data_IF_786782631100
#
_entry.id   IF_786782631100
#
_cell.length_a   1.000
_cell.length_b   1.000
_cell.length_c   1.000
_cell.angle_alpha   90.00
_cell.angle_beta   90.00
_cell.angle_gamma   90.00
#
_symmetry.space_group_name_H-M   'P 1'
#
loop_
_entity.id
_entity.type
_entity.pdbx_description
1 polymer ?
#
# COMPACT_ATOMS: atom_id res chain seq x y z
N UNK A 1 2.59 2.26 24.02
CA UNK A 1 1.96 2.80 23.42
C UNK A 1 2.23 1.77 22.34
N UNK A 2 1.28 0.70 21.73
CA UNK A 2 1.22 -0.85 20.98
C UNK A 2 1.05 0.00 19.33
N UNK A 3 2.19 -0.46 18.26
CA UNK A 3 2.45 0.07 17.52
C UNK A 3 1.53 -0.96 16.86
N UNK A 4 0.99 -0.11 15.61
CA UNK A 4 0.09 -1.08 14.49
C UNK A 4 1.39 -2.31 13.68
N UNK A 5 0.69 -3.28 13.64
CA UNK A 5 1.68 -4.66 12.97
C UNK A 5 1.13 -4.59 11.51
N UNK A 6 1.76 -4.95 10.98
CA UNK A 6 1.93 -5.60 9.61
C UNK A 6 2.17 -6.71 9.59
N UNK A 7 2.15 -7.55 8.74
CA UNK A 7 1.90 -9.18 8.87
C UNK A 7 1.59 -9.93 7.07
N UNK A 8 2.56 -10.53 6.60
CA UNK A 8 2.44 -11.19 5.34
C UNK A 8 1.27 -12.22 5.61
N UNK A 9 0.33 -12.86 5.49
CA UNK A 9 -0.21 -14.00 5.04
C UNK A 9 1.06 -14.90 4.25
N UNK A 10 1.30 -16.66 4.36
CA UNK A 10 1.81 -17.26 3.82
C UNK A 10 2.11 -17.09 2.23
N UNK A 11 0.80 -16.68 1.91
CA UNK A 11 0.53 -16.44 0.00
C UNK A 11 0.91 -15.42 -0.58
N UNK A 12 1.18 -14.33 0.49
CA UNK A 12 0.96 -12.77 -0.27
C UNK A 12 2.50 -12.29 -0.73
N UNK A 13 3.39 -12.94 -0.58
CA UNK A 13 4.52 -12.92 -0.53
C UNK A 13 5.01 -12.97 -2.55
N UNK A 14 4.52 -14.14 -2.71
CA UNK A 14 4.07 -14.66 -3.74
C UNK A 14 3.66 -14.23 -4.71
N UNK A 15 2.52 -12.91 -4.27
CA UNK A 15 1.87 -12.24 -5.22
C UNK A 15 3.24 -10.41 -5.47
N UNK A 16 3.96 -10.78 -5.12
CA UNK A 16 4.70 -9.41 -5.64
C UNK A 16 5.39 -9.57 -6.34
N UNK A 17 4.54 -9.45 -7.81
CA UNK A 17 6.05 -9.41 -9.04
C UNK A 17 6.20 -8.24 -9.22
N UNK A 18 7.88 -8.79 -9.15
CA UNK A 18 8.69 -7.56 -9.17
C UNK A 18 8.79 -6.63 -8.35
N UNK A 19 8.02 -6.64 -6.85
CA UNK A 19 8.37 -5.84 -5.83
C UNK A 19 8.70 -6.52 -4.96
N UNK A 20 9.79 -5.76 -3.91
CA UNK A 20 10.17 -5.96 -2.73
C UNK A 20 9.53 -6.36 -1.71
N UNK A 21 9.59 -6.91 -0.35
CA UNK A 21 8.94 -6.17 0.58
C UNK A 21 9.23 -5.63 1.43
N UNK A 22 10.72 -5.02 1.09
CA UNK A 22 11.34 -4.16 1.85
C UNK A 22 10.66 -2.49 0.77
N UNK A 23 10.10 -2.88 -0.65
CA UNK A 23 9.65 -1.56 -1.62
C UNK A 23 8.03 -1.28 -0.66
N UNK A 24 7.58 -2.45 -0.35
CA UNK A 24 6.28 -2.31 0.56
C UNK A 24 6.60 -1.68 1.96
N UNK A 25 7.53 -1.96 2.50
CA UNK A 25 7.31 -1.15 4.30
C UNK A 25 7.65 0.18 3.77
N UNK A 26 8.44 0.35 3.08
CA UNK A 26 9.05 2.04 2.55
C UNK A 26 7.54 2.48 2.77
N UNK A 27 6.50 1.99 1.97
CA UNK A 27 5.41 2.74 1.92
C UNK A 27 4.38 2.52 2.80
N UNK A 28 4.42 1.72 3.15
CA UNK A 28 3.64 1.92 4.75
C UNK A 28 4.35 2.58 6.18
N UNK A 29 5.36 2.18 5.76
CA UNK A 29 6.13 3.45 6.78
C UNK A 29 6.37 5.32 6.56
N UNK A 30 6.72 5.49 5.55
CA UNK A 30 6.64 6.78 5.17
C UNK A 30 5.55 7.77 5.33
N UNK A 31 6.22 9.04 6.00
CA UNK A 31 5.19 9.94 6.78
C UNK A 31 4.33 10.28 5.26
N UNK A 32 4.83 10.50 4.15
CA UNK A 32 3.80 11.04 3.97
C UNK A 32 3.12 9.72 2.12
N UNK A 33 2.11 9.61 2.58
CA UNK A 33 1.10 8.42 1.90
C UNK A 33 -0.51 8.63 2.06
N UNK A 34 -0.64 8.06 1.42
CA UNK A 34 -2.29 8.57 1.25
C UNK A 34 -3.45 6.73 1.42
N UNK A 35 -3.70 7.04 2.64
CA UNK A 35 -4.46 6.14 2.98
C UNK A 35 -6.16 6.57 2.35
N UNK A 36 -6.48 5.44 1.66
CA UNK A 36 -7.81 5.32 0.88
C UNK A 36 -8.79 4.33 0.76
N UNK A 37 -10.26 3.82 0.47
CA UNK A 37 -10.86 2.80 0.22
C UNK A 37 -10.34 2.47 -1.49
N UNK A 38 -9.97 0.91 -1.41
CA UNK A 38 -9.52 0.66 -2.81
C UNK A 38 -10.51 -0.60 -2.68
N UNK A 39 -10.71 -1.02 -4.16
CA UNK A 39 -10.91 -2.53 -4.34
C UNK A 39 -9.96 -3.36 -5.26
N UNK A 40 -10.09 -5.01 -4.53
CA UNK A 40 -9.13 -5.50 -5.30
C UNK A 40 -10.24 -6.34 -6.33
N UNK A 41 -9.04 -6.86 -7.21
CA UNK A 41 -9.59 -7.64 -8.73
C UNK A 41 -10.82 -8.44 -8.41
N UNK A 42 -11.10 -9.18 -7.42
CA UNK A 42 -12.29 -10.11 -6.64
C UNK A 42 -13.87 -8.97 -6.56
N UNK A 43 -13.19 -7.58 -6.45
CA UNK A 43 -14.80 -7.13 -5.84
C UNK A 43 -14.28 -6.30 -4.57
N UNK A 44 -13.88 -7.16 -3.83
CA UNK A 44 -14.01 -6.99 -2.29
C UNK A 44 -13.46 -5.81 -1.92
N UNK A 45 -13.59 -4.95 -0.71
CA UNK A 45 -12.91 -3.61 -0.57
C UNK A 45 -12.14 -4.19 0.67
N UNK A 46 -11.14 -3.30 0.43
CA UNK A 46 -10.04 -3.02 1.04
C UNK A 46 -9.29 -1.72 1.35
N UNK A 47 -8.56 -1.40 2.75
CA UNK A 47 -7.71 -0.24 2.97
C UNK A 47 -6.20 -0.25 1.42
N UNK A 48 -6.38 0.63 1.05
CA UNK A 48 -5.07 1.12 0.30
C UNK A 48 -4.62 2.30 0.66
N UNK A 49 -2.97 2.01 0.59
CA UNK A 49 -1.91 2.86 1.25
C UNK A 49 -1.29 3.23 -0.24
N UNK A 50 -1.14 4.34 -1.05
CA UNK A 50 -0.65 5.03 -2.27
C UNK A 50 0.89 5.88 -1.56
N UNK A 51 2.00 5.56 -2.44
CA UNK A 51 2.80 6.11 -1.55
C UNK A 51 3.87 5.85 -2.38
N UNK A 52 5.15 6.46 -2.18
CA UNK A 52 6.65 6.27 -3.09
C UNK A 52 7.42 6.01 -2.36
N UNK A 53 8.39 4.73 -2.57
CA UNK A 53 9.30 3.95 -2.46
C UNK A 53 10.42 5.06 -2.21
N UNK A 54 11.34 3.88 -1.49
CA UNK A 54 13.01 5.37 -1.44
C UNK A 54 13.19 5.79 -2.62
N UNK A 55 13.03 4.99 -3.76
CA UNK A 55 13.60 5.32 -4.85
C UNK A 55 12.73 5.72 -5.92
N UNK A 56 11.46 6.87 -5.59
CA UNK A 56 10.47 7.63 -5.95
C UNK A 56 9.29 6.72 -6.49
N UNK A 57 9.94 5.15 -6.98
CA UNK A 57 8.40 4.33 -7.52
C UNK A 57 7.17 4.37 -6.89
N UNK A 58 6.28 4.82 -7.62
CA UNK A 58 4.54 4.68 -6.69
C UNK A 58 4.26 3.13 -7.03
N UNK A 59 3.95 3.01 -6.10
CA UNK A 59 3.07 1.63 -5.18
C UNK A 59 1.61 2.15 -5.08
N UNK A 60 0.61 0.93 -4.98
CA UNK A 60 -0.51 0.82 -4.05
C UNK A 60 -0.05 -0.40 -3.14
N UNK A 61 -0.08 -0.60 -1.64
CA UNK A 61 -0.49 -1.51 -1.10
C UNK A 61 -1.62 -1.67 -0.71
N UNK A 62 -2.41 -3.06 -0.67
CA UNK A 62 -3.53 -3.25 -0.02
C UNK A 62 -3.20 -3.92 1.23
N UNK A 63 -4.24 -3.37 1.70
CA UNK A 63 -4.46 -4.40 3.28
C UNK A 63 -5.62 -4.45 3.79
N UNK A 64 -5.57 -5.49 4.43
CA UNK A 64 -7.19 -6.21 5.01
C UNK A 64 -7.08 -6.09 6.39
N UNK A 65 -7.91 -5.53 7.33
CA UNK A 65 -7.65 -5.94 9.14
C UNK A 65 -8.18 -7.18 9.21
N UNK A 66 -6.90 -7.85 9.88
CA UNK A 66 -6.94 -9.55 10.23
C UNK A 66 -7.64 -8.94 11.88
N UNK A 67 -6.94 -8.34 12.51
CA UNK A 67 -7.76 -7.75 14.14
C UNK A 67 -7.63 -6.01 14.49
N UNK A 68 -8.03 -5.79 14.73
CA UNK A 68 -8.39 -4.53 15.75
C UNK A 68 -7.23 -3.87 15.65
N UNK A 69 -5.77 -4.29 15.70
CA UNK A 69 -4.42 -3.95 16.05
C UNK A 69 -3.36 -4.36 14.54
N UNK A 70 -3.72 -5.49 13.99
CA UNK A 70 -3.29 -6.18 13.12
C UNK A 70 -3.15 -6.48 11.59
N UNK A 71 -2.68 -6.12 10.86
CA UNK A 71 -3.30 -5.53 9.41
C UNK A 71 -2.41 -6.61 8.59
N UNK A 72 -3.17 -7.55 7.80
CA UNK A 72 -2.48 -8.22 6.81
C UNK A 72 -1.86 -7.60 5.29
N UNK A 73 -0.91 -7.60 4.92
CA UNK A 73 -0.83 -7.41 3.56
C UNK A 73 -1.33 -8.42 2.61
N UNK A 74 -2.15 -7.76 1.90
CA UNK A 74 -2.82 -8.93 0.79
C UNK A 74 -2.34 -8.33 -0.46
N UNK A 75 -1.88 -7.32 -1.00
CA UNK A 75 -1.57 -6.69 -2.27
C UNK A 75 -0.44 -5.89 -2.39
N UNK A 76 0.49 -5.97 -3.45
CA UNK A 76 1.15 -4.83 -3.34
C UNK A 76 1.40 -4.46 -5.00
N UNK A 77 1.11 -3.59 -5.97
CA UNK A 77 1.48 -3.20 -7.65
C UNK A 77 1.71 -1.96 -7.75
N UNK A 78 2.39 -1.90 -8.61
CA UNK A 78 2.91 -0.47 -9.59
C UNK A 78 1.53 0.63 -9.82
N UNK A 79 1.71 2.04 -9.71
CA UNK A 79 0.12 2.37 -9.79
C UNK A 79 0.16 2.65 -11.52
N UNK A 80 -0.81 2.59 -11.84
CA UNK A 80 -1.25 3.24 -13.51
C UNK A 80 -0.92 4.22 -13.62
N UNK A 81 -0.63 5.08 -15.11
CA UNK A 81 -0.27 6.50 -15.25
C UNK A 81 -1.45 7.53 -14.41
N UNK A 82 -2.91 6.90 -15.06
CA UNK A 82 -3.85 7.23 -13.96
C UNK A 82 -3.94 8.03 -12.46
N UNK A 83 -3.06 6.85 -12.11
CA UNK A 83 -3.27 6.39 -10.50
C UNK A 83 -2.18 7.85 -10.00
N UNK A 84 -1.24 7.28 -10.59
CA UNK A 84 0.09 8.24 -10.29
C UNK A 84 -0.38 9.73 -11.08
N UNK A 85 -0.91 10.39 -11.91
CA UNK A 85 -1.40 11.94 -11.81
C UNK A 85 -2.40 11.74 -10.27
N UNK A 86 -3.81 11.34 -10.49
CA UNK A 86 -4.39 11.54 -9.55
C UNK A 86 -3.39 11.49 -8.02
N UNK A 87 -2.55 10.60 -7.43
CA UNK A 87 -1.62 10.43 -6.50
C UNK A 87 -0.75 11.92 -6.37
N UNK A 88 -0.23 12.34 -7.72
CA UNK A 88 0.37 13.68 -7.81
C UNK A 88 -0.34 14.76 -7.36
N UNK A 89 -1.50 14.96 -8.23
CA UNK A 89 -2.56 15.73 -7.04
C UNK A 89 -2.50 16.05 -5.82
N UNK A 90 -2.81 14.57 -5.42
CA UNK A 90 -3.23 14.92 -3.64
C UNK A 90 -1.69 15.32 -3.30
N UNK A 91 -0.86 15.03 -3.31
CA UNK A 91 0.86 15.43 -2.96
C UNK A 91 1.14 16.41 -3.17
N UNK A 92 0.27 17.68 -3.83
CA UNK A 92 0.66 18.59 -4.27
C UNK A 92 -0.14 19.46 -3.30
N UNK A 93 -1.38 19.06 -2.77
CA UNK A 93 -2.38 19.76 -1.80
C UNK A 93 -2.35 19.47 -0.56
N UNK A 94 -1.40 18.62 -0.28
CA UNK A 94 -1.16 17.71 1.51
C UNK A 94 0.59 17.95 1.43
N UNK A 95 0.83 18.77 1.50
CA UNK A 95 2.36 19.10 1.78
C UNK A 95 2.92 19.48 3.00
#
# INVERSE_FOLDING_TARGET
MRSVGFEWPDWALDMLIGISPNEVMQVLTKQRRWPRRGRGSTGIEMLTIWGRTAAGRPLIVGLRQAEPWQWQIVAARPMSPEQVAEFEKWEQENQ
#
